data_IF_383297130778
#
_entry.id   IF_383297130778
#
_cell.length_a   1.000
_cell.length_b   1.000
_cell.length_c   1.000
_cell.angle_alpha   90.00
_cell.angle_beta   90.00
_cell.angle_gamma   90.00
#
_symmetry.space_group_name_H-M   'P 1'
#
loop_
_entity.id
_entity.type
_entity.pdbx_description
1 polymer ?
#
# COMPACT_ATOMS: atom_id res chain seq x y z
N UNK A 1 12.13 1.84 -6.74
CA UNK A 1 10.98 1.34 -8.00
C UNK A 1 10.03 2.39 -7.67
N UNK A 2 9.18 2.35 -8.69
CA UNK A 2 7.64 2.92 -8.02
C UNK A 2 6.71 1.82 -8.71
N UNK A 3 5.73 1.25 -7.22
CA UNK A 3 4.85 0.16 -7.41
C UNK A 3 3.79 0.84 -7.21
N UNK A 4 2.24 0.64 -8.62
CA UNK A 4 1.35 1.34 -8.57
C UNK A 4 0.46 -0.11 -7.79
N UNK A 5 -0.14 0.48 -6.87
CA UNK A 5 -1.21 -0.88 -6.12
C UNK A 5 -2.53 0.24 -5.93
N UNK A 6 -3.43 -0.92 -5.78
CA UNK A 6 -4.79 -0.85 -5.49
C UNK A 6 -4.81 -0.31 -3.71
N UNK A 7 -5.95 -0.01 -3.65
CA UNK A 7 -5.86 0.37 -1.86
C UNK A 7 -7.33 0.54 -1.92
N UNK A 8 -8.08 -0.29 -1.05
CA UNK A 8 -9.99 -0.21 -0.36
C UNK A 8 -9.91 1.17 0.45
N UNK A 9 -11.07 1.83 0.35
CA UNK A 9 -11.24 2.68 0.84
C UNK A 9 -11.00 2.93 2.77
N UNK A 10 -11.13 2.38 3.19
CA UNK A 10 -10.72 2.28 4.85
C UNK A 10 -9.34 2.43 5.48
N UNK A 11 -8.62 1.51 4.14
CA UNK A 11 -7.01 1.38 4.11
C UNK A 11 -6.52 2.56 3.60
N UNK A 12 -6.93 3.08 2.78
CA UNK A 12 -5.98 4.28 1.70
C UNK A 12 -6.93 5.47 2.72
N UNK A 13 -7.34 6.03 3.90
CA UNK A 13 -8.12 6.97 4.48
C UNK A 13 -6.92 6.42 5.71
N UNK A 14 -6.91 5.41 6.61
CA UNK A 14 -6.17 5.11 7.65
C UNK A 14 -4.33 5.62 7.17
N UNK A 15 -4.01 5.30 5.85
CA UNK A 15 -2.70 5.63 5.62
C UNK A 15 -2.78 7.37 5.56
N UNK A 16 -3.72 7.47 4.94
CA UNK A 16 -3.48 9.28 4.27
C UNK A 16 -3.65 10.00 5.86
N UNK A 17 -4.43 9.80 6.95
CA UNK A 17 -4.43 10.00 8.49
C UNK A 17 -3.35 9.66 8.76
N UNK A 18 -2.73 8.96 8.50
CA UNK A 18 -1.46 8.46 9.20
C UNK A 18 -1.24 7.18 10.40
N UNK A 19 -2.57 7.22 10.32
CA UNK A 19 -2.92 6.03 11.35
C UNK A 19 -2.13 4.21 11.26
N UNK A 20 -2.30 4.44 9.90
CA UNK A 20 -1.64 3.38 9.46
C UNK A 20 -0.44 3.55 8.31
N UNK A 21 0.65 2.88 9.16
CA UNK A 21 2.18 3.46 8.69
C UNK A 21 2.92 1.93 8.48
N UNK A 22 1.97 0.95 7.99
CA UNK A 22 2.31 -0.04 7.42
C UNK A 22 1.87 -0.80 5.93
N UNK A 23 2.12 -1.12 5.14
CA UNK A 23 1.86 -2.15 3.68
C UNK A 23 2.05 -3.19 4.12
N UNK A 24 1.13 -4.61 3.86
CA UNK A 24 1.24 -6.33 4.16
C UNK A 24 0.54 -6.17 2.39
N UNK A 25 1.54 -6.83 2.15
CA UNK A 25 1.50 -7.81 0.42
C UNK A 25 2.18 -9.29 0.22
N UNK A 26 1.47 -9.99 -0.76
CA UNK A 26 2.47 -10.68 -1.42
C UNK A 26 3.17 -10.23 -2.05
N UNK A 27 4.86 -11.00 -1.80
CA UNK A 27 5.96 -9.93 -2.44
C UNK A 27 6.22 -10.68 -4.07
N UNK A 28 5.25 -10.52 -4.20
CA UNK A 28 5.17 -10.92 -5.76
C UNK A 28 6.42 -10.00 -6.73
N UNK A 29 6.58 -9.01 -6.18
CA UNK A 29 7.14 -8.02 -6.93
C UNK A 29 8.87 -7.50 -6.15
N UNK A 30 9.09 -7.97 -5.57
CA UNK A 30 10.21 -8.28 -4.85
C UNK A 30 10.73 -6.64 -4.52
N UNK A 31 10.33 -6.14 -3.62
CA UNK A 31 9.89 -4.78 -2.76
C UNK A 31 11.02 -4.28 -2.36
N UNK A 32 11.69 -3.01 -2.63
CA UNK A 32 12.94 -2.90 -1.51
C UNK A 32 12.65 -1.41 -1.07
N UNK A 33 13.37 -1.57 0.39
CA UNK A 33 13.89 -0.29 0.40
C UNK A 33 14.02 1.13 -0.23
N UNK A 34 13.13 1.95 -0.02
CA UNK A 34 13.41 3.54 -1.13
C UNK A 34 12.62 3.01 -1.81
N UNK A 35 12.04 1.87 -2.47
CA UNK A 35 10.64 2.05 -3.27
C UNK A 35 9.66 2.95 -2.99
N UNK A 36 8.69 3.25 -3.96
CA UNK A 36 7.38 4.35 -3.74
C UNK A 36 6.34 3.28 -4.42
N UNK A 37 5.30 3.24 -3.38
CA UNK A 37 4.23 2.97 -3.71
C UNK A 37 3.28 4.08 -3.79
N UNK A 38 2.82 4.00 -5.22
CA UNK A 38 1.48 4.47 -5.60
C UNK A 38 0.14 4.00 -4.85
N UNK A 39 -0.09 4.42 -3.50
CA UNK A 39 -1.73 3.72 -3.23
C UNK A 39 -2.74 4.37 -3.83
N UNK A 40 -3.68 3.86 -5.16
CA UNK A 40 -4.39 4.17 -5.24
C UNK A 40 -6.05 3.91 -4.85
N UNK A 41 -6.54 4.69 -4.78
CA UNK A 41 -7.84 4.29 -4.10
C UNK A 41 -8.91 3.70 -4.92
N UNK A 42 -9.99 2.29 -4.49
CA UNK A 42 -10.72 2.21 -5.21
C UNK A 42 -11.69 2.01 -4.41
N UNK A 43 -13.08 1.91 -5.25
CA UNK A 43 -14.36 2.23 -4.79
C UNK A 43 -15.22 0.96 -4.33
N UNK A 44 -14.18 -0.33 -4.44
CA UNK A 44 -14.67 -1.65 -3.83
C UNK A 44 -13.54 -2.39 -3.35
N UNK A 45 -13.68 -2.84 -2.16
CA UNK A 45 -12.97 -3.72 -1.81
C UNK A 45 -12.32 -5.25 -2.59
N UNK A 46 -11.44 -5.58 -2.68
CA UNK A 46 -10.72 -6.69 -3.02
C UNK A 46 -12.13 -7.84 -2.54
N UNK A 47 -12.60 -8.06 -1.53
CA UNK A 47 -13.62 -8.85 -1.41
C UNK A 47 -14.80 -8.64 -2.58
N UNK A 48 -15.17 -7.37 -2.34
CA UNK A 48 -16.48 -7.16 -3.22
C UNK A 48 -15.94 -7.27 -4.44
N UNK A 49 -14.93 -7.00 -5.46
CA UNK A 49 -14.58 -7.35 -6.61
C UNK A 49 -14.51 -9.04 -6.93
N UNK A 50 -14.15 -9.80 -5.97
CA UNK A 50 -14.08 -10.93 -5.98
C UNK A 50 -15.15 -11.63 -6.34
N UNK A 51 -16.47 -10.98 -5.86
CA UNK A 51 -17.96 -10.97 -5.56
C UNK A 51 -18.47 -10.52 -6.74
N UNK A 52 -17.86 -10.08 -7.73
CA UNK A 52 -18.37 -9.39 -9.01
C UNK A 52 -18.28 -8.15 -9.25
N UNK A 53 -17.90 -7.18 -8.36
CA UNK A 53 -17.87 -5.68 -8.33
C UNK A 53 -16.96 -5.18 -9.51
N UNK A 54 -17.04 -4.17 -10.36
CA UNK A 54 -15.95 -4.09 -11.00
C UNK A 54 -14.70 -3.37 -10.02
N UNK A 55 -13.93 -3.18 -11.19
CA UNK A 55 -12.47 -2.33 -10.43
C UNK A 55 -13.23 -1.20 -11.06
N UNK A 56 -13.25 0.05 -9.71
CA UNK A 56 -13.45 1.06 -10.68
C UNK A 56 -12.57 2.41 -8.89
N UNK A 57 -11.65 2.94 -9.85
CA UNK A 57 -11.26 4.15 -9.21
C UNK A 57 -11.67 5.39 -8.52
N UNK A 58 -11.37 5.30 -7.83
CA UNK A 58 -12.02 6.87 -7.27
C UNK A 58 -11.20 8.35 -7.94
N UNK A 59 -9.98 7.84 -8.19
CA UNK A 59 -9.07 9.30 -9.04
C UNK A 59 -8.31 9.65 -7.30
N UNK A 60 -8.48 9.21 -6.33
CA UNK A 60 -7.68 9.73 -4.90
C UNK A 60 -6.48 8.89 -5.20
N UNK A 61 -5.14 9.20 -4.82
CA UNK A 61 -4.05 8.56 -4.60
C UNK A 61 -3.17 8.94 -3.99
N UNK A 62 -2.07 8.24 -3.13
CA UNK A 62 -0.86 8.99 -2.41
C UNK A 62 0.36 7.81 -2.69
N UNK A 63 1.52 8.60 -2.46
CA UNK A 63 2.66 8.21 -2.61
C UNK A 63 3.17 8.06 -1.36
N UNK A 64 3.56 6.61 -0.85
CA UNK A 64 4.28 6.69 0.40
C UNK A 64 5.77 5.95 -0.05
N UNK A 65 6.57 6.36 0.57
CA UNK A 65 7.85 5.53 0.76
C UNK A 65 8.43 3.80 1.66
N UNK A 66 8.60 3.45 1.21
CA UNK A 66 8.95 2.13 2.03
C UNK A 66 10.34 2.68 2.75
N UNK A 67 10.38 2.11 4.08
CA UNK A 67 11.34 2.88 5.08
C UNK A 67 11.61 1.20 5.70
N UNK A 68 11.27 0.50 5.79
CA UNK A 68 11.42 -0.64 6.22
C UNK A 68 10.37 -2.44 5.74
N UNK A 69 11.56 -3.36 5.77
CA UNK A 69 11.02 -4.82 5.05
C UNK A 69 11.19 -5.64 6.15
N UNK A 70 10.29 -6.33 6.76
CA UNK A 70 10.24 -7.42 7.34
C UNK A 70 9.17 -8.80 6.75
N UNK A 71 10.05 -9.93 6.01
CA UNK A 71 9.42 -11.32 4.99
C UNK A 71 9.29 -12.32 6.06
N UNK A 72 8.32 -13.02 5.40
CA UNK A 72 8.06 -14.29 6.25
C UNK A 72 8.50 -15.34 5.06
N UNK A 73 8.89 -16.43 5.97
CA UNK A 73 8.31 -16.68 7.55
C UNK A 73 9.29 -15.70 8.46
N UNK A 74 8.18 -15.29 9.54
CA UNK A 74 9.08 -14.21 10.33
C UNK A 74 8.18 -13.71 11.40
N UNK A 75 7.87 -14.15 12.86
CA UNK A 75 7.20 -13.24 14.13
C UNK A 75 5.93 -13.42 13.58
N UNK A 76 5.15 -14.95 13.03
CA UNK A 76 4.47 -14.81 12.69
C UNK A 76 3.15 -14.14 11.00
N UNK A 77 4.53 -13.88 10.44
CA UNK A 77 3.85 -13.46 8.91
C UNK A 77 4.25 -14.36 7.84
N UNK A 78 3.24 -14.96 7.16
CA UNK A 78 3.45 -16.23 6.54
C UNK A 78 4.31 -16.17 5.25
N UNK A 79 4.87 -17.40 4.72
CA UNK A 79 5.97 -17.52 3.95
C UNK A 79 5.23 -16.58 2.59
N UNK A 80 6.35 -15.92 1.67
CA UNK A 80 5.83 -15.34 0.55
C UNK A 80 5.13 -13.97 1.00
N UNK A 81 4.79 -13.87 2.00
CA UNK A 81 3.97 -12.51 2.55
C UNK A 81 5.45 -11.61 3.18
N UNK A 82 5.05 -9.75 2.90
CA UNK A 82 5.64 -8.95 3.33
C UNK A 82 4.74 -7.75 4.18
N UNK A 83 5.47 -7.55 5.29
CA UNK A 83 5.31 -6.22 6.39
C UNK A 83 5.83 -4.93 5.52
N UNK A 84 5.50 -4.14 4.87
CA UNK A 84 6.41 -2.81 4.84
C UNK A 84 6.36 -1.44 5.75
N UNK A 85 7.05 -1.10 6.02
CA UNK A 85 6.70 -0.17 6.87
C UNK A 85 6.96 1.31 5.89
N UNK A 86 6.09 2.45 5.60
CA UNK A 86 5.98 3.33 4.98
C UNK A 86 6.13 4.87 5.73
N UNK A 87 6.56 5.43 5.06
CA UNK A 87 6.22 7.21 5.32
C UNK A 87 5.03 7.71 4.15
N UNK A 88 4.92 8.65 4.20
CA UNK A 88 4.12 9.60 3.19
C UNK A 88 5.55 10.42 2.54
N UNK A 89 5.29 10.39 1.55
CA UNK A 89 6.15 11.13 0.85
C UNK A 89 5.35 12.96 1.21
N UNK A 90 6.10 13.42 1.98
CA UNK A 90 5.92 15.24 2.49
C UNK A 90 6.31 15.73 0.71
N UNK A 91 5.19 16.51 0.37
CA UNK A 91 5.69 17.50 -0.88
C UNK A 91 6.29 18.37 -0.53
N UNK A 92 7.50 18.81 -0.40
CA UNK A 92 8.31 19.62 -0.61
C UNK A 92 7.26 21.37 -0.90
N UNK A 93 6.77 21.69 -0.26
CA UNK A 93 6.13 22.96 -0.23
C UNK A 93 7.58 23.70 -0.98
N UNK A 94 7.39 23.94 -2.16
CA UNK A 94 8.18 24.85 -2.77
C UNK A 94 7.11 26.33 -2.88
N UNK A 95 7.99 27.01 -1.59
CA UNK A 95 7.27 28.76 -1.73
C UNK A 95 7.38 29.09 -2.76
#
# INVERSE_FOLDING_TARGET
MRHELKTDGDVFQAVLDGRKTYELRFDDRDYKIDDELLLREVKYTGEEMRNGKPLVYTGSAILVRVTHILRGPAYGLMEGWVIMSIIRAVKDSQE
#
